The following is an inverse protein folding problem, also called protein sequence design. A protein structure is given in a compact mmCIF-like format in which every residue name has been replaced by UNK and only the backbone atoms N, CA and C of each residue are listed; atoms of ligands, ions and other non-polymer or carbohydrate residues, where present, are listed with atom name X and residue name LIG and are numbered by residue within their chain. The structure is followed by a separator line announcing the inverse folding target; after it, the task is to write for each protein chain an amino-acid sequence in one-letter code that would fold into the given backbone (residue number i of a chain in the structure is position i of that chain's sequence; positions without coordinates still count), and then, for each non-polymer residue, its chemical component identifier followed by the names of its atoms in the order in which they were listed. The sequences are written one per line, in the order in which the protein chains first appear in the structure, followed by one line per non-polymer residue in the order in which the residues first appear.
data_IF_640790908739
#
_entry.id   IF_640790908739
#
_cell.length_a   1.000
_cell.length_b   1.000
_cell.length_c   1.000
_cell.angle_alpha   90.00
_cell.angle_beta   90.00
_cell.angle_gamma   90.00
#
_symmetry.space_group_name_H-M   'P 1'
#
loop_
_entity.id
_entity.type
_entity.pdbx_description
1 polymer ?
#
# COMPACT_ATOMS: atom_id res chain seq x y z
N UNK A 1 34.34 17.01 50.23
CA UNK A 1 34.41 15.50 49.49
C UNK A 1 33.59 16.12 48.33
N UNK A 2 33.32 15.99 47.33
CA UNK A 2 32.34 16.74 45.97
C UNK A 2 31.32 15.57 45.71
N UNK A 3 30.25 15.96 45.83
CA UNK A 3 29.04 15.63 45.36
C UNK A 3 29.30 15.29 43.86
N UNK A 4 29.35 13.57 43.37
CA UNK A 4 28.61 13.71 42.15
C UNK A 4 27.59 13.86 41.73
N UNK A 5 26.83 15.00 41.13
CA UNK A 5 25.43 15.14 40.42
C UNK A 5 25.32 13.54 39.58
N UNK A 6 24.44 12.81 40.24
CA UNK A 6 23.83 11.83 39.67
C UNK A 6 23.04 12.24 38.53
N UNK A 7 23.21 12.55 37.16
CA UNK A 7 22.90 12.39 35.62
C UNK A 7 21.40 11.61 35.72
N UNK A 8 20.67 12.44 35.20
CA UNK A 8 19.31 11.67 35.12
C UNK A 8 19.25 11.87 33.27
N UNK A 9 19.57 10.17 33.03
CA UNK A 9 19.41 10.31 31.85
C UNK A 9 18.01 9.77 31.59
N UNK A 10 17.66 10.71 30.55
CA UNK A 10 16.25 10.65 30.11
C UNK A 10 15.87 9.94 28.66
N UNK A 11 15.36 9.31 28.66
CA UNK A 11 15.39 8.27 27.14
C UNK A 11 14.65 9.88 26.24
N UNK A 12 14.59 10.30 25.45
CA UNK A 12 13.97 11.16 24.36
C UNK A 12 13.66 10.12 22.73
N UNK A 13 12.47 9.90 22.62
CA UNK A 13 12.00 9.39 21.07
C UNK A 13 11.44 10.72 20.11
N UNK A 14 12.39 10.41 18.62
CA UNK A 14 11.53 11.10 17.93
C UNK A 14 11.46 10.29 16.77
N UNK A 15 10.17 10.70 16.07
CA UNK A 15 9.60 9.92 14.86
C UNK A 15 9.34 10.89 13.63
N UNK A 16 10.50 10.63 12.90
CA UNK A 16 10.50 11.55 11.44
C UNK A 16 9.46 10.77 10.92
N UNK A 17 8.54 11.53 9.29
CA UNK A 17 8.14 10.74 8.07
C UNK A 17 8.69 11.33 7.10
N UNK A 18 9.58 10.45 6.60
CA UNK A 18 10.24 11.36 5.04
C UNK A 18 8.91 10.58 4.13
N UNK A 19 8.78 11.48 3.61
CA UNK A 19 7.73 11.34 1.79
C UNK A 19 8.26 11.77 0.67
N UNK A 20 9.14 10.68 0.23
CA UNK A 20 10.28 11.25 -0.58
C UNK A 20 10.17 10.28 -1.88
N UNK A 21 10.66 10.43 -3.34
CA UNK A 21 11.28 9.16 -3.90
C UNK A 21 12.58 8.78 -2.80
N UNK A 22 12.58 7.44 -2.94
CA UNK A 22 14.03 6.79 -2.63
C UNK A 22 13.90 6.93 -1.33
N UNK A 23 12.66 7.17 -0.27
CA UNK A 23 12.73 7.52 1.30
C UNK A 23 13.74 6.94 2.10
N UNK A 24 14.26 5.63 1.77
CA UNK A 24 15.64 5.36 2.35
C UNK A 24 16.69 6.08 2.54
N UNK A 25 17.01 6.62 1.35
CA UNK A 25 18.48 7.10 1.66
C UNK A 25 18.40 8.61 2.22
N UNK A 26 16.92 8.98 1.93
CA UNK A 26 16.90 10.35 2.37
C UNK A 26 16.00 10.48 4.01
N UNK A 27 16.30 8.78 4.54
CA UNK A 27 16.12 8.71 5.68
C UNK A 27 17.80 8.16 6.51
N UNK A 28 18.31 7.80 5.95
CA UNK A 28 19.94 7.52 6.67
C UNK A 28 20.63 8.59 6.30
N UNK A 29 20.67 9.87 5.15
CA UNK A 29 20.71 11.40 5.50
C UNK A 29 20.60 11.67 6.65
N UNK A 30 19.11 12.03 6.88
CA UNK A 30 18.51 12.36 7.81
C UNK A 30 19.04 12.05 9.27
N UNK A 31 19.44 10.91 9.54
CA UNK A 31 20.17 9.98 10.64
C UNK A 31 21.48 10.59 10.55
N UNK A 32 22.52 10.63 9.32
CA UNK A 32 23.37 11.08 9.57
C UNK A 32 23.77 12.24 10.01
N UNK A 33 22.79 13.57 9.43
CA UNK A 33 22.40 14.87 9.75
C UNK A 33 22.38 14.81 11.14
N UNK A 34 21.30 14.21 11.86
CA UNK A 34 21.21 14.26 13.18
C UNK A 34 21.85 13.51 14.32
N UNK A 35 22.74 12.57 13.68
CA UNK A 35 24.18 12.18 14.77
C UNK A 35 25.34 13.17 14.25
N UNK A 36 25.25 13.64 13.14
CA UNK A 36 26.43 15.22 13.44
C UNK A 36 25.88 16.39 14.11
N UNK A 37 24.55 16.66 14.08
CA UNK A 37 23.95 18.06 14.51
C UNK A 37 23.98 17.52 16.00
N UNK A 38 23.50 16.72 16.42
CA UNK A 38 23.54 16.42 18.36
C UNK A 38 24.62 15.88 19.28
N UNK A 39 25.88 15.73 18.52
CA UNK A 39 27.12 16.34 18.64
C UNK A 39 27.81 15.04 20.06
N UNK A 40 26.74 13.90 20.61
CA UNK A 40 26.61 13.53 21.44
C UNK A 40 27.17 11.64 21.14
N UNK A 41 28.12 11.28 21.27
CA UNK A 41 28.33 9.56 21.20
C UNK A 41 27.12 8.68 22.01
N UNK A 42 25.77 9.13 22.22
CA UNK A 42 25.29 7.80 22.57
C UNK A 42 23.57 8.08 22.20
N UNK A 43 23.76 8.87 20.71
CA UNK A 43 22.50 8.74 20.29
C UNK A 43 22.21 7.35 19.41
N UNK A 44 22.08 6.34 19.82
CA UNK A 44 21.37 5.65 18.27
C UNK A 44 20.13 5.20 17.58
N UNK A 45 20.39 5.69 16.75
CA UNK A 45 19.64 6.35 15.39
C UNK A 45 19.65 4.57 14.81
N UNK A 46 17.99 4.43 15.23
CA UNK A 46 17.36 2.96 14.52
C UNK A 46 16.54 3.52 13.62
N UNK A 47 16.87 3.49 12.41
CA UNK A 47 16.45 3.85 10.96
C UNK A 47 15.91 2.37 10.67
N UNK A 48 14.38 1.60 11.07
CA UNK A 48 13.54 0.84 10.75
C UNK A 48 13.45 0.85 9.29
N UNK A 49 14.24 0.09 8.99
CA UNK A 49 14.25 -0.55 7.51
C UNK A 49 12.46 -1.57 7.40
N UNK A 50 11.47 -0.76 7.18
CA UNK A 50 10.58 -1.39 6.75
C UNK A 50 10.64 -1.96 5.54
N UNK A 51 11.10 -3.25 5.73
CA UNK A 51 10.73 -4.15 4.55
C UNK A 51 9.37 -3.78 4.09
N UNK A 52 9.20 -3.37 3.04
CA UNK A 52 8.36 -3.01 2.09
C UNK A 52 6.79 -3.60 2.58
N UNK A 53 5.69 -2.97 3.55
CA UNK A 53 4.61 -3.39 3.57
C UNK A 53 4.03 -3.57 2.11
N UNK A 54 3.21 -4.87 2.46
CA UNK A 54 2.23 -5.10 0.81
C UNK A 54 2.13 -3.49 -0.06
N UNK A 55 2.74 -3.61 -1.42
CA UNK A 55 2.53 -2.63 -2.05
C UNK A 55 1.02 -1.77 -2.43
N UNK A 56 0.43 -2.51 -1.95
CA UNK A 56 -0.93 -2.29 -1.99
C UNK A 56 -1.95 -2.47 -0.96
N UNK A 57 -2.76 -1.64 -0.19
CA UNK A 57 -3.19 -1.34 1.16
C UNK A 57 -5.00 -1.06 0.68
N UNK A 58 -5.99 -2.18 0.88
CA UNK A 58 -7.27 -1.56 0.76
C UNK A 58 -7.92 -1.73 1.73
N UNK A 59 -8.80 -0.44 2.39
CA UNK A 59 -9.68 -0.86 3.30
C UNK A 59 -11.22 -0.40 2.67
N UNK A 60 -11.85 -1.83 3.27
CA UNK A 60 -13.36 -1.43 2.42
C UNK A 60 -14.00 -0.55 3.25
N UNK A 61 -13.95 -0.28 4.23
CA UNK A 61 -14.92 0.11 5.14
C UNK A 61 -14.55 1.71 5.07
N UNK A 62 -13.78 2.45 4.63
CA UNK A 62 -13.16 4.13 3.92
C UNK A 62 -13.30 3.88 2.83
N UNK A 63 -13.07 3.09 2.09
CA UNK A 63 -13.64 2.52 0.44
C UNK A 63 -11.77 3.50 0.03
N UNK A 64 -11.19 3.13 0.52
CA UNK A 64 -9.79 3.27 0.29
C UNK A 64 -8.29 3.06 -0.18
N UNK A 65 -7.98 3.36 -0.92
CA UNK A 65 -6.80 2.61 -1.23
C UNK A 65 -5.17 3.35 -1.63
N UNK A 66 -3.93 2.78 -0.44
CA UNK A 66 -3.42 3.41 -0.64
C UNK A 66 -2.41 2.37 -1.32
N UNK A 67 -1.26 2.91 -2.24
CA UNK A 67 -0.21 2.56 -2.64
C UNK A 67 0.94 3.52 -2.54
N UNK A 68 1.56 2.63 -1.86
CA UNK A 68 2.88 2.31 -0.49
C UNK A 68 2.70 3.92 -0.16
N UNK A 69 1.54 4.11 0.42
CA UNK A 69 1.29 5.17 1.43
C UNK A 69 0.49 6.05 0.62
N UNK A 70 0.34 6.31 -0.64
CA UNK A 70 -0.38 7.15 -1.51
C UNK A 70 -1.37 6.92 -1.80
N UNK A 71 -2.65 7.89 -1.96
CA UNK A 71 -4.17 7.30 -1.88
C UNK A 71 -4.33 7.58 -3.43
N UNK A 72 -4.73 6.35 -4.12
CA UNK A 72 -5.23 5.96 -5.36
C UNK A 72 -6.38 5.97 -5.22
N UNK A 73 -6.94 7.23 -6.01
CA UNK A 73 -8.26 7.50 -6.46
C UNK A 73 -9.18 6.93 -7.34
N UNK A 74 -9.88 6.03 -6.80
CA UNK A 74 -10.72 4.72 -7.74
C UNK A 74 -12.09 5.25 -7.53
N UNK A 75 -12.90 5.74 -8.82
CA UNK A 75 -14.48 5.56 -8.88
C UNK A 75 -14.95 4.25 -8.18
N UNK A 76 -16.31 4.48 -7.79
CA UNK A 76 -17.40 3.55 -7.34
C UNK A 76 -16.81 2.01 -7.72
N UNK A 77 -16.82 1.86 -8.72
CA UNK A 77 -16.60 0.22 -9.76
C UNK A 77 -15.53 0.16 -9.96
N UNK A 78 -14.37 0.91 -10.01
CA UNK A 78 -12.70 0.48 -9.91
C UNK A 78 -13.05 0.14 -8.45
N UNK A 79 -13.34 0.69 -7.55
CA UNK A 79 -13.08 0.05 -5.70
C UNK A 79 -13.68 -1.28 -5.98
N UNK A 80 -14.44 -1.44 -6.46
CA UNK A 80 -15.71 -2.64 -6.16
C UNK A 80 -15.13 -3.41 -7.06
N UNK A 81 -14.25 -3.25 -8.30
CA UNK A 81 -13.58 -4.36 -8.58
C UNK A 81 -12.48 -4.68 -8.53
N UNK A 82 -11.57 -4.06 -8.18
CA UNK A 82 -10.49 -4.04 -7.42
C UNK A 82 -10.86 -4.89 -5.95
N UNK A 83 -11.29 -4.48 -4.89
CA UNK A 83 -11.83 -5.38 -3.78
C UNK A 83 -12.16 -6.24 -4.03
N UNK A 84 -13.12 -6.66 -4.80
CA UNK A 84 -13.54 -8.22 -4.83
C UNK A 84 -12.33 -8.96 -5.45
N UNK A 85 -11.33 -8.30 -6.40
CA UNK A 85 -10.04 -9.55 -6.81
C UNK A 85 -9.06 -9.78 -5.48
N UNK A 86 -8.83 -8.58 -4.79
CA UNK A 86 -8.12 -8.67 -4.30
C UNK A 86 -8.61 -9.45 -2.76
N UNK A 87 -10.29 -9.62 -2.71
CA UNK A 87 -11.01 -10.60 -1.66
C UNK A 87 -10.30 -11.94 -1.45
N UNK A 88 -10.16 -12.78 -2.83
CA UNK A 88 -10.32 -13.72 -3.62
C UNK A 88 -8.78 -13.50 -4.26
N UNK A 89 -7.39 -13.51 -3.63
CA UNK A 89 -6.36 -13.56 -4.33
C UNK A 89 -5.87 -14.92 -5.17
N UNK A 90 -4.99 -14.70 -5.88
CA UNK A 90 -4.89 -16.64 -6.72
C UNK A 90 -5.96 -16.69 -7.54
N UNK A 91 -7.43 -16.97 -7.01
CA UNK A 91 -9.12 -17.38 -7.62
C UNK A 91 -8.71 -16.24 -9.12
N UNK A 92 -8.95 -16.96 -10.31
CA UNK A 92 -9.49 -16.53 -11.93
C UNK A 92 -11.29 -16.32 -11.97
N UNK A 93 -11.32 -14.83 -11.79
CA UNK A 93 -12.78 -13.83 -12.09
C UNK A 93 -13.03 -14.34 -13.40
N UNK A 94 -13.92 -15.16 -13.80
CA UNK A 94 -14.76 -15.16 -15.27
C UNK A 94 -14.93 -13.49 -15.43
N UNK A 95 -14.91 -13.22 -16.28
CA UNK A 95 -15.49 -11.69 -16.90
C UNK A 95 -16.78 -11.72 -16.75
N UNK A 96 -17.91 -12.55 -17.10
CA UNK A 96 -19.12 -12.83 -16.70
C UNK A 96 -19.84 -12.62 -15.26
N UNK A 97 -18.31 -13.40 -14.67
CA UNK A 97 -18.99 -13.46 -13.16
C UNK A 97 -18.74 -11.65 -12.41
N UNK A 98 -17.64 -11.34 -12.79
CA UNK A 98 -17.40 -10.01 -12.27
C UNK A 98 -18.37 -8.92 -13.09
N UNK A 99 -18.98 -8.77 -14.12
CA UNK A 99 -19.78 -8.37 -14.67
C UNK A 99 -20.86 -8.59 -13.74
N UNK A 100 -21.22 -9.90 -13.42
CA UNK A 100 -22.63 -9.81 -12.47
C UNK A 100 -22.25 -9.33 -10.79
N UNK A 101 -21.35 -9.09 -10.44
CA UNK A 101 -21.06 -8.93 -9.18
C UNK A 101 -20.98 -7.60 -8.47
N UNK A 102 -20.21 -7.34 -9.74
CA UNK A 102 -20.25 -5.68 -9.44
C UNK A 102 -20.83 -4.58 -10.03
N UNK A 103 -21.24 -4.98 -11.32
CA UNK A 103 -22.24 -4.30 -11.61
C UNK A 103 -24.21 -4.43 -11.26
N UNK A 104 -24.19 -6.08 -11.07
CA UNK A 104 -25.51 -6.13 -10.78
C UNK A 104 -26.06 -6.87 -11.81
N UNK A 105 -27.15 -7.97 -11.93
CA UNK A 105 -28.04 -8.79 -12.12
C UNK A 105 -28.25 -7.68 -13.96
N UNK A 106 -29.04 -7.14 -13.60
CA UNK A 106 -29.82 -6.63 -14.51
C UNK A 106 -29.31 -5.89 -15.20
N UNK A 107 -28.16 -4.94 -15.36
CA UNK A 107 -26.91 -4.34 -15.87
C UNK A 107 -26.63 -5.21 -17.35
N UNK A 108 -27.32 -4.58 -18.31
CA UNK A 108 -27.14 -5.13 -20.16
C UNK A 108 -26.26 -4.39 -20.55
N UNK A 109 -25.11 -4.63 -20.26
CA UNK A 109 -23.48 -4.26 -20.44
C UNK A 109 -22.54 -5.15 -20.65
N UNK A 110 -21.37 -5.12 -21.97
CA UNK A 110 -20.73 -6.06 -22.29
C UNK A 110 -19.90 -6.23 -21.03
N UNK A 111 -19.22 -7.76 -20.88
CA UNK A 111 -18.18 -7.95 -20.79
C UNK A 111 -16.75 -7.12 -20.91
N UNK A 112 -16.97 -6.25 -21.97
CA UNK A 112 -15.82 -5.44 -22.25
C UNK A 112 -16.02 -4.40 -21.23
N UNK A 113 -17.06 -4.28 -20.29
CA UNK A 113 -16.37 -3.50 -19.53
C UNK A 113 -16.06 -3.47 -18.37
N UNK A 114 -16.06 -4.65 -18.14
CA UNK A 114 -14.60 -5.10 -16.93
C UNK A 114 -13.30 -4.98 -17.48
N UNK A 115 -13.19 -4.99 -18.70
CA UNK A 115 -11.90 -4.62 -19.73
C UNK A 115 -11.04 -3.58 -19.39
N UNK A 116 -12.21 -2.77 -19.83
CA UNK A 116 -12.39 -1.01 -19.38
C UNK A 116 -12.22 -0.51 -18.61
N UNK A 117 -12.42 -1.26 -16.90
CA UNK A 117 -12.48 -0.92 -15.63
C UNK A 117 -11.06 -1.66 -15.19
N UNK A 118 -10.37 -2.61 -15.28
CA UNK A 118 -9.24 -3.16 -14.99
C UNK A 118 -8.21 -2.31 -16.13
N UNK A 119 -8.20 -1.92 -17.11
CA UNK A 119 -7.27 -0.86 -17.50
C UNK A 119 -7.19 0.52 -17.40
N UNK A 120 -8.31 1.17 -16.40
CA UNK A 120 -8.30 2.08 -15.96
C UNK A 120 -7.27 2.58 -14.28
N UNK A 121 -8.31 1.20 -13.95
CA UNK A 121 -7.40 0.57 -12.51
C UNK A 121 -5.62 0.15 -12.58
N UNK A 122 -5.34 -0.45 -13.63
CA UNK A 122 -4.16 -0.88 -13.63
C UNK A 122 -3.17 0.61 -14.10
N UNK A 123 -3.64 1.70 -14.74
CA UNK A 123 -3.46 2.67 -15.12
C UNK A 123 -2.90 3.92 -14.06
N UNK A 124 -4.41 3.76 -13.19
CA UNK A 124 -4.49 4.14 -12.05
C UNK A 124 -3.18 3.77 -10.29
N UNK A 125 -3.02 2.55 -10.90
CA UNK A 125 -1.95 1.57 -9.67
C UNK A 125 -0.47 1.87 -10.12
N UNK A 126 -0.43 2.45 -11.39
CA UNK A 126 1.18 2.74 -11.83
C UNK A 126 1.74 1.58 -12.02
N UNK A 127 2.84 1.28 -11.62
CA UNK A 127 4.14 0.19 -11.08
C UNK A 127 3.59 -0.91 -10.45
N UNK A 128 2.62 -0.65 -9.55
CA UNK A 128 1.34 -1.65 -9.28
C UNK A 128 0.53 -2.59 -9.83
N UNK A 129 0.49 -1.60 -11.42
CA UNK A 129 -0.33 -2.80 -12.11
C UNK A 129 -0.28 -4.16 -12.41
N UNK A 130 0.64 -4.83 -12.13
CA UNK A 130 0.88 -6.29 -11.76
C UNK A 130 0.06 -6.64 -11.42
N UNK A 131 -0.59 -6.69 -10.06
CA UNK A 131 -1.13 -6.85 -8.83
C UNK A 131 -2.25 -7.66 -9.79
N UNK A 132 -2.98 -7.07 -10.77
CA UNK A 132 -3.87 -7.79 -11.74
C UNK A 132 -3.76 -8.41 -12.98
N UNK A 133 -3.66 -9.77 -12.79
CA UNK A 133 -3.47 -10.49 -13.93
C UNK A 133 -4.21 -10.63 -15.06
N UNK A 134 -4.33 -10.85 -15.70
CA UNK A 134 -4.39 -11.34 -16.79
C UNK A 134 -4.53 -12.78 -17.41
N UNK A 135 -5.68 -13.35 -17.40
CA UNK A 135 -5.79 -15.07 -17.85
C UNK A 135 -6.82 -15.20 -18.84
N UNK A 136 -5.33 -14.85 -20.13
CA UNK A 136 -6.31 -15.17 -21.53
C UNK A 136 -7.66 -15.63 -21.96
N UNK A 137 -8.77 -15.22 -22.70
CA UNK A 137 -9.88 -16.06 -22.75
C UNK A 137 -10.89 -16.23 -21.63
N UNK A 138 -10.63 -15.92 -20.40
CA UNK A 138 -11.21 -16.35 -18.99
C UNK A 138 -11.42 -14.99 -18.34
N UNK A 139 -10.66 -14.27 -18.35
CA UNK A 139 -10.78 -13.49 -16.90
C UNK A 139 -9.65 -12.80 -16.25
N UNK A 140 -9.51 -12.42 -14.84
CA UNK A 140 -8.47 -12.03 -14.05
C UNK A 140 -8.31 -12.23 -12.95
N UNK A 141 -7.14 -12.38 -12.24
CA UNK A 141 -6.86 -12.65 -10.96
C UNK A 141 -6.06 -11.63 -10.10
N UNK A 142 -5.56 -11.78 -8.91
CA UNK A 142 -4.49 -10.98 -7.71
C UNK A 142 -3.51 -12.03 -8.46
N UNK A 143 -2.17 -11.53 -8.69
CA UNK A 143 -1.12 -12.74 -9.47
C UNK A 143 0.03 -12.44 -8.02
N UNK A 144 0.12 -11.12 -7.52
CA UNK A 144 1.01 -10.65 -6.41
C UNK A 144 0.23 -10.54 -4.72
N UNK A 145 -0.30 -11.30 -4.75
CA UNK A 145 -0.79 -11.47 -3.81
C UNK A 145 -0.18 -10.92 -2.16
N UNK A 146 1.29 -11.34 -2.15
CA UNK A 146 2.17 -10.58 -0.67
C UNK A 146 2.29 -9.11 -1.03
N UNK A 147 1.68 -8.49 -2.10
CA UNK A 147 1.74 -7.00 -2.19
C UNK A 147 0.67 -6.86 -2.30
N UNK A 148 -0.47 -7.13 -1.79
CA UNK A 148 -1.67 -6.59 -1.50
C UNK A 148 -2.44 -6.88 0.15
N UNK A 149 -2.68 -6.00 0.57
CA UNK A 149 -3.44 -6.65 2.19
C UNK A 149 -4.87 -5.84 1.76
N UNK A 150 -5.88 -6.66 2.45
CA UNK A 150 -7.33 -6.06 2.10
C UNK A 150 -7.28 -6.17 3.70
N UNK A 151 -7.45 -4.37 4.78
CA UNK A 151 -7.40 -4.20 5.98
C UNK A 151 -8.55 -4.25 6.56
N UNK A 152 -9.47 -5.28 7.08
CA UNK A 152 -10.40 -5.45 7.67
C UNK A 152 -10.06 -4.82 9.56
N UNK A 153 -11.22 -4.29 9.88
CA UNK A 153 -11.05 -4.28 11.29
C UNK A 153 -12.08 -5.34 12.11
N UNK A 154 -10.74 -5.88 13.08
CA UNK A 154 -10.81 -7.33 14.03
C UNK A 154 -12.19 -6.58 15.06
#
# INVERSE_FOLDING_TARGET
MRNLEQLDAADVTFVIRVTAPQASRVANRVADALKAALGQAAVDVEVPVRRGGPALRVFPESRRVLHRGEAVELTRLEFDLLLHLCSQPRRVHRRAALMHQVWGATTVVDTRTVDVHVRRIRRKLGDAAGVIGTVRGVGYRVDQEHQVRVERED
#
